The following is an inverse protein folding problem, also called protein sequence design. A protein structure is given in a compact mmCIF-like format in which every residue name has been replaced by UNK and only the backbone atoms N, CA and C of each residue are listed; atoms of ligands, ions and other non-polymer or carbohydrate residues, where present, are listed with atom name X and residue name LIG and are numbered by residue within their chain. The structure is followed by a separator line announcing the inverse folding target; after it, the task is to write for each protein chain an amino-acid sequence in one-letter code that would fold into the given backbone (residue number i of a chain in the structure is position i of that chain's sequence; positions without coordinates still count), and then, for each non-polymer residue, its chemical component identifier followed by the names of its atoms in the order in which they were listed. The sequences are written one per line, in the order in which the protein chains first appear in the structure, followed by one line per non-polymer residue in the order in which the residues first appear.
data_IF_745791003856
#
_entry.id   IF_745791003856
#
_cell.length_a   1.000
_cell.length_b   1.000
_cell.length_c   1.000
_cell.angle_alpha   90.00
_cell.angle_beta   90.00
_cell.angle_gamma   90.00
#
_symmetry.space_group_name_H-M   'P 1'
#
loop_
_entity.id
_entity.type
_entity.pdbx_description
1 polymer ?
#
# COMPACT_ATOMS: atom_id res chain seq x y z
N UNK A 1 -2.63 -0.25 -30.99
CA UNK A 1 -2.54 -1.14 -29.90
C UNK A 1 -1.40 -1.11 -29.08
N UNK A 2 -1.71 0.33 -28.19
CA UNK A 2 -0.57 1.05 -27.61
C UNK A 2 -0.04 0.94 -26.05
N UNK A 3 -0.76 -0.28 -25.24
CA UNK A 3 -0.36 -0.88 -24.25
C UNK A 3 0.66 -1.55 -24.41
N UNK A 4 1.61 -2.17 -24.86
CA UNK A 4 2.25 -3.12 -24.97
C UNK A 4 3.72 -2.06 -24.73
N UNK A 5 3.76 -0.75 -24.57
CA UNK A 5 4.35 -0.14 -24.32
C UNK A 5 4.54 0.56 -23.10
N UNK A 6 3.73 0.26 -22.63
CA UNK A 6 3.31 1.09 -21.15
C UNK A 6 3.71 0.06 -20.24
N UNK A 7 5.69 0.75 -19.45
CA UNK A 7 5.67 -0.07 -18.65
C UNK A 7 6.15 0.33 -17.51
N UNK A 8 6.09 0.02 -15.80
CA UNK A 8 6.26 0.36 -14.87
C UNK A 8 5.92 -0.61 -13.66
N UNK A 9 5.26 0.14 -12.74
CA UNK A 9 5.27 0.05 -11.12
C UNK A 9 5.26 0.53 -10.75
N UNK A 10 3.60 0.66 -9.37
CA UNK A 10 2.95 1.65 -9.11
C UNK A 10 2.62 0.92 -7.68
N UNK A 11 3.31 1.52 -6.52
CA UNK A 11 2.65 1.20 -5.33
C UNK A 11 2.02 2.33 -4.78
N UNK A 12 1.10 1.73 -3.63
CA UNK A 12 0.37 2.64 -2.93
C UNK A 12 0.09 2.12 -1.41
N UNK A 13 0.29 2.95 -0.66
CA UNK A 13 0.30 2.45 0.75
C UNK A 13 -0.29 3.69 1.68
N UNK A 14 -0.61 3.40 2.92
CA UNK A 14 -1.38 4.72 3.85
C UNK A 14 -0.63 4.97 4.36
N UNK A 15 0.87 4.14 4.49
CA UNK A 15 1.65 4.62 5.72
C UNK A 15 2.78 3.88 5.14
N UNK A 16 3.91 4.32 4.30
CA UNK A 16 4.91 3.70 3.95
C UNK A 16 6.02 4.56 4.76
N UNK A 17 6.85 3.74 5.22
CA UNK A 17 8.46 3.83 5.52
C UNK A 17 9.02 4.18 4.41
N UNK A 18 9.65 5.08 3.84
CA UNK A 18 10.75 6.04 3.21
C UNK A 18 12.01 5.68 3.55
N UNK A 19 12.35 4.35 2.74
CA UNK A 19 14.31 3.98 2.68
C UNK A 19 14.63 4.95 1.83
N UNK A 20 15.68 5.62 1.95
CA UNK A 20 17.15 6.08 1.77
C UNK A 20 16.84 7.41 1.44
N UNK A 21 15.96 8.64 2.42
CA UNK A 21 16.21 9.52 3.44
C UNK A 21 17.28 9.65 4.41
N UNK A 22 18.37 9.50 3.96
CA UNK A 22 19.15 9.90 5.52
C UNK A 22 19.50 10.50 6.06
N UNK A 23 18.95 12.38 6.04
CA UNK A 23 19.08 13.32 6.76
C UNK A 23 17.96 13.85 7.29
N UNK A 24 16.68 13.32 7.45
CA UNK A 24 15.53 13.84 8.13
C UNK A 24 16.10 12.83 9.50
N UNK A 25 15.89 13.88 10.97
CA UNK A 25 16.15 13.19 12.05
C UNK A 25 15.78 12.30 12.73
N UNK A 26 15.91 10.82 12.90
CA UNK A 26 15.41 9.84 14.01
C UNK A 26 13.82 9.73 14.18
N UNK A 27 13.27 10.47 13.16
CA UNK A 27 11.75 10.00 13.21
C UNK A 27 11.32 9.28 12.23
N UNK A 28 11.83 7.75 11.92
CA UNK A 28 11.36 7.06 10.86
C UNK A 28 9.92 7.08 10.86
N UNK A 29 8.76 7.45 11.10
CA UNK A 29 7.66 7.70 11.05
C UNK A 29 7.46 7.14 10.10
N UNK A 30 6.02 5.94 9.56
CA UNK A 30 5.58 5.88 8.49
C UNK A 30 4.67 7.47 7.63
N UNK A 31 4.39 7.61 6.37
CA UNK A 31 3.86 8.74 5.40
C UNK A 31 3.07 8.36 4.73
N UNK A 32 2.28 9.09 4.39
CA UNK A 32 1.22 8.76 3.03
C UNK A 32 2.21 8.58 1.84
N UNK A 33 2.39 7.49 1.12
CA UNK A 33 3.06 7.55 -0.36
C UNK A 33 2.56 8.70 -0.93
N UNK A 34 4.15 9.26 -1.50
CA UNK A 34 3.97 10.56 -2.42
C UNK A 34 2.32 10.44 -3.83
N UNK A 35 2.20 9.75 -4.31
CA UNK A 35 1.05 9.25 -5.13
C UNK A 35 -0.19 9.56 -4.45
N UNK A 36 -0.41 9.18 -3.56
CA UNK A 36 -1.39 9.50 -2.41
C UNK A 36 -1.71 10.65 -1.64
N UNK A 37 -0.67 11.81 -2.14
CA UNK A 37 -0.57 12.70 -0.98
C UNK A 37 -1.48 14.14 -1.78
N UNK A 38 -1.90 14.84 -1.09
CA UNK A 38 -3.39 15.93 -1.97
C UNK A 38 -2.59 16.85 -2.84
N UNK A 39 -1.36 16.92 -2.07
CA UNK A 39 -0.32 18.14 -2.54
C UNK A 39 0.33 17.53 -4.00
N UNK A 40 0.30 16.43 -3.93
CA UNK A 40 0.84 16.15 -5.42
C UNK A 40 -0.86 16.10 -6.53
N UNK A 41 -1.10 17.23 -7.52
CA UNK A 41 -1.81 17.66 -8.60
C UNK A 41 -2.54 16.41 -9.26
N UNK A 42 -1.83 15.24 -9.27
CA UNK A 42 -2.41 13.79 -9.87
C UNK A 42 -3.13 13.22 -8.62
N UNK A 43 -4.59 13.32 -8.13
CA UNK A 43 -5.39 12.66 -7.53
C UNK A 43 -5.46 10.91 -8.37
N UNK A 44 -5.15 10.98 -9.39
CA UNK A 44 -5.22 9.10 -9.72
C UNK A 44 -5.12 8.02 -9.12
N UNK A 45 -4.00 8.38 -8.40
CA UNK A 45 -3.95 7.22 -7.00
C UNK A 45 -5.33 7.16 -5.95
N UNK A 46 -5.28 8.70 -5.41
CA UNK A 46 -6.52 8.06 -4.48
C UNK A 46 -8.14 7.56 -5.01
N UNK A 47 -8.38 8.35 -6.38
CA UNK A 47 -9.59 7.98 -7.75
C UNK A 47 -9.63 6.50 -7.50
N UNK A 48 -8.22 6.06 -7.64
CA UNK A 48 -8.10 4.60 -7.81
C UNK A 48 -8.41 3.61 -6.43
N UNK A 49 -7.49 3.97 -5.59
CA UNK A 49 -7.85 3.24 -4.32
C UNK A 49 -9.55 3.02 -3.82
N UNK A 50 -10.18 4.50 -4.00
CA UNK A 50 -11.92 4.94 -4.44
C UNK A 50 -12.55 3.66 -5.05
N UNK A 51 -11.75 3.39 -6.24
CA UNK A 51 -12.59 2.61 -7.05
C UNK A 51 -12.79 1.10 -6.73
N UNK A 52 -11.37 0.80 -6.12
CA UNK A 52 -10.59 -0.57 -5.53
C UNK A 52 -11.36 -1.15 -4.45
N UNK A 53 -12.42 -0.28 -3.94
CA UNK A 53 -13.04 -1.10 -2.43
C UNK A 53 -13.86 -2.00 -2.31
N UNK A 54 -14.34 -2.58 -3.22
CA UNK A 54 -14.88 -4.49 -3.19
C UNK A 54 -13.93 -4.84 -3.26
N UNK A 55 -12.87 -4.88 -4.18
CA UNK A 55 -11.87 -6.13 -4.80
C UNK A 55 -10.90 -6.40 -3.64
N UNK A 56 -10.51 -5.15 -3.13
CA UNK A 56 -9.68 -5.03 -1.56
C UNK A 56 -10.12 -5.37 -0.22
N UNK A 57 -11.60 -5.53 -0.21
CA UNK A 57 -12.79 -5.77 0.90
C UNK A 57 -12.59 -7.42 0.04
N UNK A 58 -13.16 -7.97 -0.88
CA UNK A 58 -13.09 -9.12 -1.23
C UNK A 58 -11.74 -9.92 -0.74
N UNK A 59 -10.28 -9.63 -1.15
CA UNK A 59 -9.17 -10.16 -1.61
C UNK A 59 -8.93 -10.37 0.84
N UNK A 60 -9.18 -9.09 1.36
CA UNK A 60 -9.40 -9.20 2.56
C UNK A 60 -10.28 -10.11 3.56
N UNK A 61 -11.18 -10.08 3.00
CA UNK A 61 -12.17 -11.72 3.54
C UNK A 61 -11.57 -13.03 2.40
N UNK A 62 -11.23 -13.41 1.86
CA UNK A 62 -10.54 -14.45 1.20
C UNK A 62 -9.21 -15.05 2.05
N UNK A 63 -8.62 -13.50 2.46
CA UNK A 63 -7.62 -13.69 3.34
C UNK A 63 -7.91 -14.08 4.70
N UNK A 64 -9.13 -13.78 5.25
CA UNK A 64 -9.43 -13.81 6.64
C UNK A 64 -10.24 -15.28 6.58
N UNK A 65 -10.29 -15.80 5.45
CA UNK A 65 -10.76 -17.24 5.64
C UNK A 65 -9.60 -18.19 5.07
N UNK A 66 -8.58 -17.80 4.87
CA UNK A 66 -7.72 -18.75 4.36
C UNK A 66 -6.44 -18.82 5.26
N UNK A 67 -6.40 -17.98 5.62
CA UNK A 67 -5.31 -17.27 6.73
C UNK A 67 -6.16 -16.52 8.17
N UNK A 68 -6.48 -17.05 9.10
CA UNK A 68 -7.32 -16.25 9.68
C UNK A 68 -6.28 -15.23 10.83
N UNK A 69 -5.17 -15.97 11.56
CA UNK A 69 -4.26 -15.21 12.29
C UNK A 69 -4.01 -14.09 11.66
N UNK A 70 -3.47 -14.50 10.23
CA UNK A 70 -2.47 -13.56 9.39
C UNK A 70 -3.28 -12.21 9.10
N UNK A 71 -4.70 -12.60 8.88
CA UNK A 71 -6.06 -11.20 8.87
C UNK A 71 -6.29 -11.08 9.90
N UNK A 72 -5.63 -11.47 10.80
CA UNK A 72 -5.99 -10.54 12.65
C UNK A 72 -4.83 -9.81 12.84
N UNK A 73 -3.44 -10.63 12.19
CA UNK A 73 -1.94 -9.34 12.59
C UNK A 73 -2.88 -8.04 11.04
N UNK A 74 -2.71 -8.61 10.18
CA UNK A 74 -3.00 -7.18 9.75
C UNK A 74 -4.05 -6.26 10.14
N UNK A 75 -4.72 -6.38 10.15
CA UNK A 75 -6.31 -5.72 10.78
C UNK A 75 -5.74 -4.93 11.88
N UNK A 76 -4.88 -5.73 12.75
CA UNK A 76 -4.45 -4.92 13.93
C UNK A 76 -3.19 -4.09 13.70
N UNK A 77 -2.55 -4.25 12.53
CA UNK A 77 -1.61 -3.09 12.25
C UNK A 77 -2.23 -1.54 11.69
N UNK A 78 -3.29 -2.59 10.81
CA UNK A 78 -4.21 -0.89 10.10
C UNK A 78 -4.52 0.03 11.29
N UNK A 79 -5.26 -1.19 12.37
CA UNK A 79 -5.84 0.19 13.99
C UNK A 79 -4.72 0.70 14.29
N UNK A 80 -3.54 0.08 14.84
CA UNK A 80 -2.33 0.66 15.13
C UNK A 80 -2.18 2.21 14.67
N UNK A 81 -2.40 1.84 13.42
CA UNK A 81 -1.56 2.83 12.60
C UNK A 81 -2.69 4.06 12.25
N UNK A 82 -3.99 3.66 12.40
CA UNK A 82 -5.08 4.67 13.02
C UNK A 82 -5.02 5.77 13.62
N UNK A 83 -4.45 4.53 15.19
CA UNK A 83 -4.12 5.54 16.07
C UNK A 83 -3.50 6.41 16.36
N UNK A 84 -2.07 5.82 15.34
CA UNK A 84 -1.26 7.07 15.32
C UNK A 84 -1.22 7.92 14.43
N UNK A 85 -1.99 7.79 13.58
CA UNK A 85 -2.45 8.80 12.23
C UNK A 85 -3.40 9.76 13.11
N UNK A 86 -4.18 9.36 13.82
CA UNK A 86 -4.86 10.58 15.16
C UNK A 86 -4.00 11.44 15.57
N UNK A 87 -2.79 11.29 16.15
CA UNK A 87 -2.01 12.00 16.71
C UNK A 87 -1.07 12.51 15.92
N UNK A 88 -0.47 12.14 15.16
CA UNK A 88 0.37 12.83 13.79
C UNK A 88 0.39 13.17 12.45
N UNK A 89 -0.92 12.72 11.80
CA UNK A 89 -0.62 13.16 10.65
C UNK A 89 -2.43 12.88 9.77
N UNK A 90 -3.11 13.96 9.73
CA UNK A 90 -4.37 13.66 9.27
C UNK A 90 -4.58 13.44 7.71
N UNK A 91 -3.31 13.46 6.94
CA UNK A 91 -3.76 13.12 5.80
C UNK A 91 -3.64 11.56 5.64
N UNK A 92 -2.78 11.19 6.80
CA UNK A 92 -2.65 9.84 6.86
C UNK A 92 -4.02 8.66 7.08
N UNK A 93 -4.79 9.79 8.66
CA UNK A 93 -5.69 9.23 8.93
C UNK A 93 -7.09 9.08 8.04
N UNK A 94 -7.11 10.48 6.79
CA UNK A 94 -8.21 10.23 6.06
C UNK A 94 -7.67 9.05 4.88
N UNK A 95 -6.53 8.91 4.20
CA UNK A 95 -6.24 8.02 3.56
C UNK A 95 -6.50 6.83 4.22
N UNK A 96 -6.26 6.04 5.22
CA UNK A 96 -6.58 4.93 6.14
C UNK A 96 -8.21 4.67 5.95
N UNK A 97 -9.27 5.71 6.45
CA UNK A 97 -10.59 5.62 6.25
C UNK A 97 -10.75 5.34 4.83
N UNK A 98 -10.01 5.44 3.80
CA UNK A 98 -10.39 5.12 2.58
C UNK A 98 -10.02 4.42 1.90
N UNK A 99 -9.09 3.58 2.89
CA UNK A 99 -7.70 2.46 2.65
C UNK A 99 -8.81 0.47 3.04
N UNK A 100 -9.14 0.30 2.06
CA UNK A 100 -10.18 -1.06 2.29
C UNK A 100 -9.82 -2.15 2.66
N UNK A 101 -8.19 -2.17 2.48
CA UNK A 101 -7.47 -3.01 2.83
C UNK A 101 -6.82 -4.19 3.68
N UNK A 102 -6.41 -5.02 4.69
CA UNK A 102 -5.90 -5.23 5.41
C UNK A 102 -4.15 -5.75 5.14
N UNK A 103 -3.99 -5.41 3.93
CA UNK A 103 -2.81 -5.44 3.25
C UNK A 103 -2.27 -3.67 3.64
N UNK A 104 -0.93 -3.99 3.70
CA UNK A 104 -0.36 -2.65 3.89
C UNK A 104 0.59 -1.83 3.11
N UNK A 105 0.40 -2.38 1.59
CA UNK A 105 0.90 -1.71 0.64
C UNK A 105 0.27 -3.02 -1.00
N UNK A 106 -0.35 -2.04 -1.40
CA UNK A 106 -1.03 -2.16 -3.12
C UNK A 106 0.44 -2.32 -4.08
N UNK A 107 0.44 -3.15 -4.88
CA UNK A 107 1.54 -2.77 -6.34
C UNK A 107 0.89 -3.30 -7.20
N UNK A 108 0.95 -2.78 -8.12
CA UNK A 108 0.59 -3.17 -9.54
C UNK A 108 1.63 -3.01 -10.51
N UNK A 109 2.52 -3.92 -11.17
CA UNK A 109 3.25 -4.54 -11.97
C UNK A 109 2.87 -4.49 -13.25
N UNK A 110 3.21 -3.38 -14.34
CA UNK A 110 2.89 -3.36 -16.00
C UNK A 110 4.16 -3.77 -16.78
N UNK A 111 3.45 -5.10 -17.46
CA UNK A 111 4.51 -5.60 -18.72
C UNK A 111 6.13 -5.49 -17.80
N UNK A 112 6.20 -5.76 -16.80
CA UNK A 112 7.43 -5.82 -16.18
C UNK A 112 7.91 -7.10 -15.27
N UNK A 113 8.79 -8.14 -15.22
CA UNK A 113 9.34 -8.43 -14.54
C UNK A 113 10.33 -8.32 -13.45
N UNK A 114 10.05 -8.53 -12.19
CA UNK A 114 11.02 -7.96 -11.10
C UNK A 114 11.96 -8.99 -11.12
N UNK A 115 13.30 -8.27 -10.50
CA UNK A 115 14.58 -9.33 -10.58
C UNK A 115 14.30 -10.18 -9.34
N UNK A 116 14.56 -11.18 -9.03
CA UNK A 116 15.25 -12.20 -7.97
C UNK A 116 15.24 -11.58 -6.58
N UNK A 117 14.62 -11.34 -5.91
CA UNK A 117 15.31 -10.48 -4.61
C UNK A 117 14.29 -11.25 -3.48
N UNK A 118 14.86 -10.74 -2.54
CA UNK A 118 14.21 -10.84 -0.74
C UNK A 118 14.16 -9.98 0.16
N UNK A 119 13.27 -9.37 0.12
CA UNK A 119 12.98 -8.29 1.19
C UNK A 119 13.41 -8.97 2.84
N UNK A 120 14.31 -8.02 2.99
CA UNK A 120 15.15 -8.20 4.11
C UNK A 120 14.57 -7.29 5.34
N UNK A 121 13.55 -6.13 4.98
CA UNK A 121 13.17 -5.32 6.41
C UNK A 121 11.21 -5.86 6.66
N UNK A 122 11.20 -6.37 5.81
CA UNK A 122 9.45 -6.59 5.56
C UNK A 122 9.46 -7.74 7.65
N UNK A 123 8.19 -7.38 8.60
CA UNK A 123 7.87 -8.17 8.82
C UNK A 123 6.71 -9.05 8.27
N UNK A 124 6.48 -10.89 9.54
CA UNK A 124 5.74 -11.28 8.55
C UNK A 124 4.15 -10.72 8.83
N UNK A 125 4.09 -10.04 9.77
CA UNK A 125 2.79 -9.30 9.96
C UNK A 125 2.66 -8.50 9.11
N UNK A 126 3.27 -7.78 7.74
CA UNK A 126 3.86 -6.68 6.77
C UNK A 126 3.09 -7.48 5.56
N UNK A 127 1.66 -7.67 5.29
CA UNK A 127 1.57 -8.23 4.00
C UNK A 127 1.49 -6.84 2.88
N UNK A 128 2.29 -7.58 1.59
CA UNK A 128 1.36 -6.48 0.31
C UNK A 128 1.01 -7.53 -0.54
N UNK A 129 -0.12 -6.37 -1.09
CA UNK A 129 -0.73 -6.94 -2.61
C UNK A 129 -0.05 -6.67 -3.36
N UNK A 130 0.51 -7.73 -4.30
CA UNK A 130 0.81 -7.25 -5.88
C UNK A 130 0.32 -8.13 -7.10
N UNK A 131 -0.75 -7.22 -8.18
CA UNK A 131 -0.74 -7.42 -8.80
C UNK A 131 -0.02 -7.21 -10.75
N UNK A 132 0.10 -8.33 -11.47
CA UNK A 132 1.27 -8.07 -13.00
C UNK A 132 -0.02 -8.02 -13.93
N UNK A 133 0.62 -6.97 -14.37
CA UNK A 133 -0.70 -6.74 -16.05
C UNK A 133 -0.29 -6.73 -17.34
N UNK A 134 -0.46 -7.65 -18.33
CA UNK A 134 0.00 -7.56 -18.82
C UNK A 134 0.83 -8.58 -20.06
N UNK A 135 1.78 -8.60 -20.51
CA UNK A 135 3.08 -9.31 -21.52
C UNK A 135 4.43 -9.10 -21.07
N UNK A 136 4.57 -9.75 -19.92
CA UNK A 136 6.07 -10.19 -19.44
C UNK A 136 6.57 -11.35 -20.06
#
# INVERSE_FOLDING_TARGET
RDDVELKGCINLSPAWFQQGRNGQGRNHLPEVLASLKKSNGDSGGRVWVGAMVILNTLLSVMLAVMHPDLYAAGREAMIKLGDHAERVDAEMGEMLERWSSVYGVISVMVNRESPLHRDYNGKNEWMDLSASVGQY
#
